data_IF_712265136306
#
_entry.id   IF_712265136306
#
_cell.length_a   1.000
_cell.length_b   1.000
_cell.length_c   1.000
_cell.angle_alpha   90.00
_cell.angle_beta   90.00
_cell.angle_gamma   90.00
#
_symmetry.space_group_name_H-M   'P 1'
#
loop_
_entity.id
_entity.type
_entity.pdbx_description
1 polymer ?
#
# COMPACT_ATOMS: atom_id res chain seq x y z
N UNK A 1 -1.88 26.85 -20.72
CA UNK A 1 -1.20 26.31 -21.90
C UNK A 1 -1.47 24.89 -21.89
N UNK A 2 -1.46 24.12 -23.07
CA UNK A 2 -1.94 22.73 -23.33
C UNK A 2 -0.29 22.72 -23.54
N UNK A 3 0.62 22.05 -22.97
CA UNK A 3 2.07 21.66 -23.65
C UNK A 3 1.80 20.71 -24.18
N UNK A 4 2.03 20.34 -25.38
CA UNK A 4 2.20 18.98 -26.13
C UNK A 4 3.26 18.09 -25.39
N UNK A 5 2.06 16.62 -25.27
CA UNK A 5 3.25 15.86 -24.25
C UNK A 5 3.70 14.90 -24.84
N UNK A 6 5.19 14.57 -25.29
CA UNK A 6 5.92 13.70 -25.87
C UNK A 6 5.35 12.43 -25.71
N UNK A 7 4.77 11.70 -26.58
CA UNK A 7 4.15 10.45 -26.54
C UNK A 7 5.28 9.04 -26.61
N UNK A 8 5.57 8.72 -26.22
CA UNK A 8 6.20 7.12 -25.86
C UNK A 8 6.26 6.31 -27.37
N UNK A 9 7.44 6.03 -27.51
CA UNK A 9 7.92 5.43 -29.00
C UNK A 9 8.78 4.19 -28.71
N UNK A 10 9.34 2.98 -29.66
CA UNK A 10 9.61 2.18 -29.29
C UNK A 10 11.13 2.20 -28.64
N UNK A 11 11.85 3.54 -28.33
CA UNK A 11 12.81 3.57 -27.68
C UNK A 11 12.65 3.18 -26.45
N UNK A 12 11.31 3.37 -25.88
CA UNK A 12 10.87 3.05 -24.76
C UNK A 12 10.47 1.24 -24.48
N UNK A 13 11.09 1.11 -25.43
CA UNK A 13 10.91 -1.33 -25.46
C UNK A 13 11.88 -1.72 -25.40
N UNK A 14 11.78 -2.87 -24.92
CA UNK A 14 12.96 -4.07 -25.29
C UNK A 14 12.49 -4.51 -26.09
N UNK A 15 13.39 -5.49 -27.08
CA UNK A 15 13.29 -5.98 -28.05
C UNK A 15 12.57 -7.36 -28.40
N UNK A 16 12.59 -7.92 -27.19
CA UNK A 16 12.70 -8.89 -26.90
C UNK A 16 11.13 -8.95 -25.97
N UNK A 17 9.86 -9.33 -26.57
CA UNK A 17 8.33 -9.40 -26.68
C UNK A 17 7.32 -10.73 -27.17
N UNK A 18 7.90 -11.77 -26.76
CA UNK A 18 7.49 -13.00 -26.83
C UNK A 18 6.17 -13.22 -26.37
N UNK A 19 6.27 -12.81 -25.18
CA UNK A 19 4.79 -12.92 -24.14
C UNK A 19 4.58 -12.10 -23.25
N UNK A 20 3.22 -11.41 -23.41
CA UNK A 20 3.00 -10.32 -22.60
C UNK A 20 2.16 -10.71 -21.51
N UNK A 21 1.45 -11.97 -21.20
CA UNK A 21 1.27 -11.85 -19.78
C UNK A 21 2.12 -11.94 -18.45
N UNK A 22 1.80 -10.97 -17.69
CA UNK A 22 2.38 -10.36 -16.51
C UNK A 22 3.54 -9.02 -16.68
N UNK A 23 3.19 -9.14 -17.97
CA UNK A 23 4.17 -7.41 -18.67
C UNK A 23 3.76 -6.49 -18.15
N UNK A 24 4.46 -4.98 -18.14
CA UNK A 24 4.35 -4.11 -18.86
C UNK A 24 4.53 -3.69 -20.14
N UNK A 25 3.34 -2.87 -20.72
CA UNK A 25 3.28 -2.88 -22.07
C UNK A 25 3.47 -1.78 -22.64
N UNK A 26 3.92 -1.17 -23.58
CA UNK A 26 3.69 0.49 -24.21
C UNK A 26 2.76 0.20 -25.36
N UNK A 27 1.62 1.02 -25.15
CA UNK A 27 0.19 1.24 -25.88
C UNK A 27 0.75 2.12 -27.73
N UNK A 28 0.10 2.03 -28.68
CA UNK A 28 0.57 2.93 -30.04
C UNK A 28 -0.32 3.71 -29.57
N UNK A 29 0.10 5.28 -29.59
CA UNK A 29 -0.96 6.58 -29.55
C UNK A 29 -2.11 6.11 -30.88
N UNK A 30 -1.97 5.39 -31.68
CA UNK A 30 -2.86 5.77 -32.68
C UNK A 30 -4.18 4.46 -32.13
N UNK A 31 -3.93 3.44 -30.88
CA UNK A 31 -4.68 2.62 -30.33
C UNK A 31 -5.55 3.16 -28.90
N UNK A 32 -4.89 4.75 -28.81
CA UNK A 32 -5.95 5.00 -28.21
C UNK A 32 -6.64 6.10 -28.28
N UNK A 33 -8.13 6.79 -27.97
CA UNK A 33 -8.54 7.73 -28.49
C UNK A 33 -8.14 9.03 -27.94
N UNK A 34 -8.73 10.00 -28.62
CA UNK A 34 -7.88 11.36 -28.40
C UNK A 34 -7.67 11.77 -26.95
N UNK A 35 -8.75 11.69 -26.41
CA UNK A 35 -9.04 12.52 -25.04
C UNK A 35 -7.53 11.58 -23.98
N UNK A 36 -7.42 10.11 -24.48
CA UNK A 36 -6.39 9.43 -23.74
C UNK A 36 -5.02 8.92 -23.94
N UNK A 37 -4.77 10.10 -25.47
CA UNK A 37 -3.68 10.36 -26.22
C UNK A 37 -2.20 11.08 -24.89
N UNK A 38 -2.29 10.28 -24.03
CA UNK A 38 -0.73 11.11 -23.04
C UNK A 38 0.24 10.00 -22.57
N UNK A 39 1.24 10.30 -22.07
CA UNK A 39 2.24 9.02 -22.08
C UNK A 39 1.83 8.20 -20.79
N UNK A 40 1.13 8.56 -19.65
CA UNK A 40 0.74 7.79 -19.09
C UNK A 40 -0.14 6.89 -19.14
N UNK A 41 -1.00 7.03 -20.13
CA UNK A 41 -1.83 6.37 -20.51
C UNK A 41 -1.64 5.05 -21.45
N UNK A 42 -0.53 5.28 -21.99
CA UNK A 42 0.68 4.21 -23.38
C UNK A 42 1.43 3.06 -22.18
N UNK A 43 0.84 3.31 -21.04
CA UNK A 43 1.18 2.29 -19.81
C UNK A 43 0.66 1.17 -19.57
N UNK A 44 0.14 -0.38 -20.17
CA UNK A 44 -0.45 -1.14 -19.99
C UNK A 44 -0.08 -2.22 -20.04
N UNK A 45 -0.40 -2.47 -18.44
CA UNK A 45 -0.22 -3.89 -17.78
C UNK A 45 -0.71 -5.27 -17.98
N UNK A 46 -0.45 -6.12 -19.00
CA UNK A 46 -1.00 -7.67 -19.47
C UNK A 46 -1.34 -8.06 -18.35
N UNK A 47 -2.70 -9.24 -18.26
CA UNK A 47 -3.02 -9.80 -17.17
C UNK A 47 -3.18 -10.95 -18.05
N UNK A 48 -3.61 -10.97 -19.40
CA UNK A 48 -4.20 -12.54 -19.73
C UNK A 48 -4.35 -11.95 -21.28
N UNK A 49 -4.90 -13.46 -21.79
CA UNK A 49 -5.75 -13.61 -23.38
C UNK A 49 -4.83 -13.77 -24.35
N UNK A 50 -5.33 -14.39 -25.36
CA UNK A 50 -4.52 -14.65 -26.35
C UNK A 50 -3.82 -14.30 -27.02
N UNK A 51 -3.59 -12.46 -27.16
CA UNK A 51 -3.13 -11.65 -27.80
C UNK A 51 -1.97 -11.64 -27.18
N UNK A 52 -2.06 -12.05 -25.66
CA UNK A 52 -0.55 -12.57 -25.01
C UNK A 52 0.76 -13.48 -25.80
N UNK A 53 0.15 -14.53 -26.48
CA UNK A 53 0.99 -15.15 -27.08
C UNK A 53 1.80 -14.53 -28.52
N UNK A 54 3.23 -14.74 -28.92
CA UNK A 54 3.70 -14.00 -30.27
C UNK A 54 2.97 -14.35 -31.33
N UNK A 55 2.27 -14.97 -31.80
CA UNK A 55 2.07 -16.00 -33.30
C UNK A 55 0.18 -15.25 -32.66
N UNK A 56 -0.23 -14.88 -31.83
CA UNK A 56 -1.59 -14.25 -31.95
C UNK A 56 -1.73 -12.66 -32.04
N UNK A 57 -1.31 -11.96 -33.31
CA UNK A 57 -1.45 -10.79 -33.51
C UNK A 57 -2.65 -10.40 -33.49
N UNK A 58 -3.74 -10.46 -33.86
CA UNK A 58 -5.23 -10.45 -33.77
C UNK A 58 -5.98 -10.59 -32.29
N UNK A 59 -4.67 -11.46 -31.77
CA UNK A 59 -5.52 -11.97 -30.55
C UNK A 59 -5.81 -10.86 -29.33
N UNK A 60 -7.01 -10.38 -28.66
CA UNK A 60 -7.14 -9.58 -27.26
C UNK A 60 -5.82 -9.84 -26.32
N UNK A 61 -5.31 -8.49 -26.15
CA UNK A 61 -4.78 -8.95 -24.28
C UNK A 61 -5.88 -8.04 -23.58
N UNK A 62 -5.73 -8.88 -22.39
CA UNK A 62 -6.79 -7.77 -20.85
C UNK A 62 -6.03 -7.71 -20.59
N UNK A 63 -6.00 -6.47 -19.54
CA UNK A 63 -5.01 -6.04 -18.63
C UNK A 63 -5.62 -4.59 -17.98
N UNK A 64 -5.01 -3.95 -17.50
CA UNK A 64 -5.23 -2.37 -17.08
C UNK A 64 -4.48 -1.45 -17.72
N UNK A 65 -4.75 -0.27 -17.33
CA UNK A 65 -4.34 1.17 -17.19
C UNK A 65 -2.99 1.01 -16.23
N UNK A 66 -2.00 1.23 -16.50
CA UNK A 66 -1.05 1.61 -15.38
C UNK A 66 -1.76 3.15 -14.57
N UNK A 67 -2.07 3.64 -15.58
CA UNK A 67 -2.40 5.05 -14.65
C UNK A 67 -3.64 5.46 -14.14
N UNK A 68 -4.31 4.52 -14.02
CA UNK A 68 -5.85 4.93 -13.54
C UNK A 68 -6.26 3.14 -12.90
N UNK A 69 -5.77 2.04 -13.26
CA UNK A 69 -6.14 1.20 -13.18
C UNK A 69 -7.38 0.50 -13.55
N UNK A 70 -7.77 1.21 -14.75
CA UNK A 70 -8.93 0.61 -15.85
C UNK A 70 -8.58 -0.40 -16.49
N UNK A 71 -9.65 -1.42 -16.42
CA UNK A 71 -9.49 -2.70 -16.87
C UNK A 71 -9.74 -2.13 -17.91
N UNK A 72 -9.43 -2.95 -19.54
CA UNK A 72 -9.76 -3.19 -20.51
C UNK A 72 -9.39 -4.17 -21.84
N UNK A 73 -8.95 -4.10 -22.91
CA UNK A 73 -8.37 -4.99 -23.72
C UNK A 73 -8.35 -4.13 -24.78
N UNK A 74 -6.34 -4.90 -25.58
CA UNK A 74 -6.10 -3.93 -26.66
C UNK A 74 -6.17 -5.91 -27.53
N UNK A 75 -5.99 -5.34 -28.88
CA UNK A 75 -5.28 -6.31 -29.52
C UNK A 75 -3.65 -6.24 -29.23
N UNK A 76 -3.22 -7.48 -29.62
CA UNK A 76 -1.96 -7.21 -29.75
C UNK A 76 -0.85 -7.12 -30.58
N UNK A 77 -1.90 -6.24 -31.67
CA UNK A 77 -1.03 -5.33 -32.95
C UNK A 77 -1.41 -3.94 -32.13
N UNK A 78 -1.54 -3.70 -31.10
CA UNK A 78 -2.05 -2.44 -30.67
C UNK A 78 -0.80 -1.59 -30.23
N UNK A 79 0.04 -2.74 -29.59
CA UNK A 79 1.20 -2.62 -28.98
C UNK A 79 2.59 -1.83 -29.47
N UNK A 80 3.13 -1.18 -29.04
CA UNK A 80 4.55 -0.86 -29.49
C UNK A 80 5.56 -2.19 -29.23
N UNK A 81 5.48 -2.46 -28.08
CA UNK A 81 6.49 -3.68 -27.23
C UNK A 81 6.17 -4.09 -25.94
N UNK A 82 6.95 -4.72 -24.98
CA UNK A 82 6.99 -4.55 -23.65
C UNK A 82 7.60 -3.49 -23.35
N UNK A 83 7.77 -3.02 -22.09
CA UNK A 83 8.16 -1.75 -21.41
C UNK A 83 9.40 -1.86 -21.08
N UNK A 84 10.48 -0.83 -21.43
CA UNK A 84 11.81 -1.11 -20.53
C UNK A 84 11.55 -0.40 -19.25
N UNK A 85 11.97 -1.56 -18.40
CA UNK A 85 11.26 -1.54 -16.72
C UNK A 85 12.84 0.22 -16.16
N UNK A 86 14.05 -0.44 -16.68
CA UNK A 86 15.12 0.62 -16.63
C UNK A 86 14.43 2.23 -16.77
N UNK A 87 13.86 2.34 -17.79
CA UNK A 87 13.36 3.44 -18.65
C UNK A 87 12.01 3.70 -18.17
N UNK A 88 11.57 3.70 -17.04
CA UNK A 88 10.40 4.16 -16.59
C UNK A 88 9.92 4.98 -15.93
N UNK A 89 9.45 6.23 -15.92
CA UNK A 89 9.50 7.07 -14.81
C UNK A 89 9.29 6.88 -13.44
N UNK A 90 8.98 7.63 -12.88
CA UNK A 90 9.20 7.51 -11.02
C UNK A 90 7.67 7.17 -10.74
N UNK A 91 6.63 8.00 -11.27
CA UNK A 91 5.87 7.33 -10.92
C UNK A 91 5.09 5.69 -11.38
N UNK A 92 5.64 5.46 -12.19
CA UNK A 92 5.30 4.12 -13.39
C UNK A 92 5.82 3.02 -13.06
N UNK A 93 7.26 3.17 -12.12
CA UNK A 93 8.09 2.28 -11.69
C UNK A 93 7.19 2.08 -10.10
N UNK A 94 6.73 3.04 -9.55
CA UNK A 94 5.98 2.74 -8.24
C UNK A 94 5.13 1.83 -8.21
N UNK A 95 4.11 2.34 -9.06
CA UNK A 95 2.89 1.79 -9.30
C UNK A 95 3.05 0.71 -9.83
N UNK A 96 4.09 0.04 -10.85
CA UNK A 96 3.81 -1.19 -11.19
C UNK A 96 4.60 -2.19 -10.23
N UNK A 97 5.41 -1.47 -9.09
CA UNK A 97 6.32 -2.22 -7.97
C UNK A 97 4.96 -2.54 -6.92
N UNK A 98 3.94 -1.71 -6.79
CA UNK A 98 3.16 -1.90 -5.98
C UNK A 98 2.06 -2.98 -6.63
N UNK A 99 1.26 -2.63 -8.20
CA UNK A 99 0.65 -3.36 -8.52
C UNK A 99 0.90 -5.11 -8.60
N UNK A 100 2.31 -5.43 -8.75
CA UNK A 100 3.19 -6.19 -8.89
C UNK A 100 3.36 -7.29 -7.70
N UNK A 101 3.69 -6.25 -6.23
CA UNK A 101 3.59 -6.97 -5.04
C UNK A 101 2.67 -7.74 -4.41
N UNK A 102 3.47 -9.18 -4.10
CA UNK A 102 2.40 -9.87 -3.12
C UNK A 102 1.56 -9.09 -2.25
N UNK A 103 0.96 -9.51 -1.82
CA UNK A 103 -0.17 -8.47 -0.51
C UNK A 103 -0.34 -9.87 0.52
N UNK A 104 -0.52 -9.73 1.43
CA UNK A 104 -0.60 -10.29 3.04
C UNK A 104 -1.24 -9.35 3.60
N UNK A 105 -2.50 -10.18 4.42
CA UNK A 105 -3.15 -9.43 5.54
C UNK A 105 -2.42 -9.73 6.64
N UNK A 106 -1.83 -9.21 7.66
CA UNK A 106 -1.54 -9.97 8.95
C UNK A 106 -2.02 -9.17 10.37
N UNK A 107 -1.98 -9.46 11.07
CA UNK A 107 -2.03 -8.58 12.78
C UNK A 107 -0.82 -8.74 13.01
N UNK A 108 -0.03 -8.38 14.14
CA UNK A 108 1.13 -8.62 15.38
C UNK A 108 0.67 -7.82 16.48
N UNK A 109 1.16 -9.10 17.49
CA UNK A 109 0.71 -9.06 18.47
C UNK A 109 1.98 -9.07 19.81
N UNK A 110 1.90 -7.97 20.27
CA UNK A 110 3.01 -7.50 21.66
C UNK A 110 2.68 -7.71 22.81
N UNK A 111 3.87 -8.39 23.67
CA UNK A 111 3.68 -8.82 24.99
C UNK A 111 3.50 -7.12 25.73
N UNK A 112 2.58 -6.95 26.64
CA UNK A 112 2.33 -5.62 27.43
C UNK A 112 3.07 -5.97 28.77
N UNK A 113 3.94 -5.04 28.86
CA UNK A 113 5.48 -5.22 29.73
C UNK A 113 4.32 -5.14 31.23
N UNK A 114 3.26 -4.40 31.33
CA UNK A 114 2.58 -4.54 32.82
C UNK A 114 1.64 -5.82 32.88
N UNK A 115 1.32 -6.49 31.77
CA UNK A 115 0.83 -7.94 32.10
C UNK A 115 1.58 -9.06 32.41
N UNK A 116 2.69 -9.11 31.66
CA UNK A 116 3.85 -10.37 32.04
C UNK A 116 4.52 -9.89 33.34
N UNK A 117 3.35 -10.92 34.18
CA UNK A 117 4.32 -11.53 35.28
C UNK A 117 4.76 -12.47 35.06
N UNK A 118 4.90 -13.24 34.16
CA UNK A 118 5.95 -14.17 34.32
C UNK A 118 6.99 -14.19 33.30
N UNK A 119 7.61 -13.25 32.90
CA UNK A 119 8.60 -12.38 32.35
C UNK A 119 8.71 -12.88 30.93
N UNK A 120 7.33 -13.30 30.04
CA UNK A 120 7.53 -14.12 28.64
C UNK A 120 8.55 -13.22 27.73
N UNK A 121 8.30 -11.96 27.79
CA UNK A 121 8.86 -11.28 26.61
C UNK A 121 10.25 -11.38 26.72
N UNK A 122 10.56 -11.61 25.00
CA UNK A 122 11.62 -11.77 24.51
C UNK A 122 12.03 -13.32 25.24
N UNK A 123 11.33 -14.32 25.66
CA UNK A 123 11.89 -15.51 25.92
C UNK A 123 11.92 -16.22 24.24
N UNK A 124 12.90 -17.24 24.43
CA UNK A 124 12.28 -18.36 23.53
C UNK A 124 10.94 -19.44 23.32
N UNK A 125 10.46 -19.52 22.44
CA UNK A 125 9.17 -20.85 22.38
C UNK A 125 9.68 -21.97 23.56
N UNK A 126 10.62 -23.01 23.54
CA UNK A 126 10.61 -23.39 24.56
C UNK A 126 10.89 -23.09 26.32
N UNK A 127 11.40 -21.56 26.42
CA UNK A 127 11.18 -21.37 27.42
C UNK A 127 10.09 -21.22 28.26
N UNK A 128 9.15 -20.41 27.12
CA UNK A 128 7.72 -20.16 27.70
C UNK A 128 6.53 -21.27 27.68
N UNK A 129 6.99 -22.41 26.84
CA UNK A 129 6.08 -23.62 26.69
C UNK A 129 6.40 -24.18 28.10
N UNK A 130 7.80 -23.95 28.90
CA UNK A 130 7.93 -24.98 30.11
C UNK A 130 7.17 -24.09 31.38
N UNK A 131 6.62 -22.58 31.00
CA UNK A 131 5.92 -22.13 31.98
C UNK A 131 4.44 -21.38 31.69
N UNK A 132 3.91 -22.49 31.33
CA UNK A 132 2.52 -22.54 30.95
C UNK A 132 1.61 -22.29 29.42
N UNK A 133 2.82 -21.80 28.40
CA UNK A 133 2.66 -21.60 27.34
C UNK A 133 2.85 -20.49 27.11
N UNK A 134 2.29 -20.20 25.80
CA UNK A 134 1.51 -18.57 25.14
C UNK A 134 0.45 -18.57 25.59
N UNK A 135 -0.06 -17.36 26.43
CA UNK A 135 -0.96 -16.53 26.93
C UNK A 135 -1.69 -15.79 26.42
N UNK A 136 -2.18 -15.63 25.54
CA UNK A 136 -3.11 -14.48 25.15
C UNK A 136 -3.30 -13.23 25.81
N UNK A 137 -3.46 -13.45 26.97
CA UNK A 137 -4.43 -12.38 27.81
C UNK A 137 -3.17 -11.18 27.94
N UNK A 138 -1.99 -11.66 27.44
CA UNK A 138 -0.86 -10.50 28.29
C UNK A 138 -0.31 -9.68 26.80
N UNK A 139 -0.68 -10.86 25.32
CA UNK A 139 -0.77 -9.42 24.29
C UNK A 139 -1.91 -8.75 23.64
N UNK A 140 -0.92 -7.55 23.10
CA UNK A 140 -1.97 -6.61 22.91
C UNK A 140 -1.63 -6.29 21.11
N UNK A 141 -2.42 -6.12 19.99
CA UNK A 141 -2.50 -5.71 18.87
C UNK A 141 -1.68 -4.64 18.87
N UNK A 142 -0.81 -4.55 18.12
CA UNK A 142 0.18 -3.46 17.81
C UNK A 142 -0.15 -2.74 16.21
N UNK A 143 -0.76 -4.03 15.56
CA UNK A 143 -1.01 -3.59 13.64
C UNK A 143 -2.13 -4.64 13.47
N UNK A 144 -2.44 -4.23 12.50
CA UNK A 144 -3.13 -5.15 11.48
C UNK A 144 -3.68 -4.45 9.93
N UNK A 145 -2.86 -5.05 8.91
CA UNK A 145 -2.92 -4.20 8.30
C UNK A 145 -3.32 -5.60 6.53
N UNK A 146 -3.03 -5.25 5.71
CA UNK A 146 -2.07 -5.02 4.24
C UNK A 146 -0.70 -4.77 3.68
N UNK A 147 0.23 -6.26 3.97
CA UNK A 147 1.34 -5.46 3.99
C UNK A 147 1.99 -6.10 2.35
N UNK A 148 2.77 -5.82 1.78
CA UNK A 148 3.72 -6.13 0.40
C UNK A 148 4.97 -7.15 0.92
N UNK A 149 3.98 -8.06 1.26
CA UNK A 149 5.03 -9.56 1.58
C UNK A 149 4.39 -10.56 1.29
N UNK A 150 5.53 -11.48 1.18
CA UNK A 150 5.04 -12.96 0.36
C UNK A 150 5.15 -13.96 1.71
N UNK A 151 6.34 -13.88 2.47
CA UNK A 151 6.04 -15.48 3.58
C UNK A 151 5.92 -14.53 4.93
N UNK A 152 6.45 -15.17 6.23
CA UNK A 152 6.35 -14.30 7.27
C UNK A 152 7.80 -13.53 7.28
N UNK A 153 9.20 -14.51 6.89
CA UNK A 153 10.28 -13.92 6.79
C UNK A 153 10.45 -12.34 6.30
N UNK A 154 9.66 -11.79 5.19
CA UNK A 154 9.39 -10.71 4.92
C UNK A 154 9.10 -9.55 5.80
N UNK A 155 7.76 -10.49 6.52
CA UNK A 155 6.67 -9.16 7.23
C UNK A 155 7.80 -9.59 8.40
N UNK A 156 8.74 -9.94 8.90
CA UNK A 156 9.50 -9.69 9.99
C UNK A 156 10.89 -8.83 9.33
N UNK A 157 10.89 -9.03 8.11
CA UNK A 157 12.39 -7.38 7.75
C UNK A 157 11.40 -6.47 7.63
N UNK A 158 9.96 -6.45 7.11
CA UNK A 158 9.46 -4.95 7.25
C UNK A 158 9.45 -4.48 8.65
N UNK A 159 8.63 -5.28 9.36
CA UNK A 159 8.59 -4.62 10.65
C UNK A 159 9.85 -4.25 11.63
N UNK A 160 10.91 -4.87 10.94
CA UNK A 160 12.15 -4.21 11.39
C UNK A 160 13.30 -2.96 10.63
N UNK A 161 12.59 -2.82 9.54
CA UNK A 161 13.35 -2.02 8.61
C UNK A 161 12.19 -1.11 7.86
N UNK A 162 11.37 -1.04 8.14
CA UNK A 162 10.70 -0.19 7.25
C UNK A 162 9.00 -0.10 7.67
N UNK A 163 8.61 0.08 9.05
CA UNK A 163 7.28 0.13 9.66
C UNK A 163 6.29 0.21 9.18
N UNK A 164 5.16 -0.86 8.81
CA UNK A 164 3.98 -0.36 7.96
C UNK A 164 3.10 0.91 8.66
N UNK A 165 2.43 1.63 7.95
CA UNK A 165 1.87 2.78 8.37
C UNK A 165 0.94 2.66 9.36
N UNK A 166 0.52 3.21 10.34
CA UNK A 166 -0.14 2.71 11.72
C UNK A 166 0.44 1.53 12.77
N UNK A 167 2.06 1.35 12.26
CA UNK A 167 2.47 0.23 13.15
C UNK A 167 3.03 1.36 14.58
N UNK A 168 2.30 0.28 15.60
CA UNK A 168 2.55 1.08 16.96
C UNK A 168 2.83 0.29 18.00
N UNK A 169 4.20 -0.68 17.87
CA UNK A 169 5.06 -1.33 18.68
C UNK A 169 6.70 -1.00 18.49
N UNK A 170 7.50 -1.95 19.30
CA UNK A 170 8.64 -2.06 18.89
C UNK A 170 8.87 -2.64 17.90
N UNK A 171 10.01 -2.51 17.39
CA UNK A 171 10.38 -3.87 15.96
C UNK A 171 10.11 -5.48 16.60
N UNK A 172 9.64 -6.17 15.91
CA UNK A 172 9.01 -7.42 15.68
C UNK A 172 10.44 -8.38 15.78
N UNK A 173 10.26 -8.87 17.62
CA UNK A 173 11.11 -9.56 18.20
C UNK A 173 10.59 -11.16 19.08
N UNK A 174 11.57 -11.58 19.52
CA UNK A 174 11.48 -13.13 20.31
C UNK A 174 9.93 -12.53 21.29
N UNK A 175 9.28 -13.62 20.98
CA UNK A 175 7.73 -13.71 21.93
C UNK A 175 6.60 -12.60 21.24
N UNK A 176 6.99 -12.11 20.54
CA UNK A 176 5.56 -11.44 19.28
C UNK A 176 4.80 -12.55 18.65
N UNK A 177 3.49 -12.40 18.27
CA UNK A 177 3.33 -12.98 17.81
C UNK A 177 2.78 -12.35 16.06
N UNK A 178 2.55 -13.34 15.03
CA UNK A 178 1.97 -12.84 13.81
C UNK A 178 1.14 -13.56 13.47
N UNK A 179 0.12 -12.98 13.00
CA UNK A 179 -1.04 -13.70 12.59
C UNK A 179 -0.86 -13.60 11.12
N UNK A 180 -0.84 -14.31 10.25
CA UNK A 180 -1.36 -14.43 8.87
C UNK A 180 -2.79 -14.58 8.66
N UNK A 181 -3.32 -13.93 7.86
CA UNK A 181 -4.90 -13.36 8.27
C UNK A 181 -5.33 -14.32 6.60
N UNK A 182 -4.59 -14.18 5.65
CA UNK A 182 -4.87 -14.96 4.11
C UNK A 182 -3.59 -15.81 3.65
N UNK A 183 -4.16 -16.37 2.39
CA UNK A 183 -3.11 -16.96 1.26
C UNK A 183 -2.80 -18.07 1.91
N UNK A 184 -1.70 -18.75 2.05
CA UNK A 184 -1.46 -20.02 1.75
C UNK A 184 -1.49 -20.67 2.77
N UNK A 185 -1.10 -20.25 4.05
CA UNK A 185 -0.54 -20.54 5.23
C UNK A 185 -0.80 -19.48 6.38
N UNK A 186 -2.60 -19.72 6.18
CA UNK A 186 -2.96 -18.72 7.41
C UNK A 186 -3.08 -19.64 9.05
N UNK A 187 -2.22 -18.02 9.79
CA UNK A 187 -2.13 -19.34 11.22
C UNK A 187 -1.63 -18.17 12.41
N UNK A 188 -1.13 -18.45 13.49
CA UNK A 188 -0.63 -17.18 14.50
C UNK A 188 0.66 -18.33 14.68
N UNK A 189 1.62 -17.15 14.50
CA UNK A 189 3.15 -17.25 14.32
C UNK A 189 3.53 -17.19 15.68
N UNK A 190 4.24 -17.45 16.66
CA UNK A 190 5.36 -17.23 17.56
C UNK A 190 6.62 -16.64 16.89
N UNK A 191 7.29 -15.25 17.33
CA UNK A 191 8.64 -15.09 16.86
C UNK A 191 9.58 -16.03 17.97
N UNK A 192 10.41 -17.17 17.68
CA UNK A 192 11.20 -17.53 17.87
C UNK A 192 12.68 -17.01 17.38
N UNK A 193 13.62 -17.24 18.43
CA UNK A 193 14.93 -16.83 18.37
C UNK A 193 15.78 -17.49 17.23
N UNK A 194 15.08 -18.69 16.65
CA UNK A 194 15.41 -18.80 14.83
C UNK A 194 14.15 -18.97 14.58
N UNK A 195 13.41 -18.25 13.39
CA UNK A 195 12.36 -18.66 12.79
C UNK A 195 11.21 -18.25 13.56
N UNK A 196 10.03 -19.00 12.95
CA UNK A 196 8.46 -18.74 14.09
C UNK A 196 8.23 -20.15 13.86
N UNK A 197 7.10 -20.45 15.36
CA UNK A 197 6.90 -21.69 15.60
C UNK A 197 5.03 -21.31 15.32
N UNK A 198 4.06 -22.38 14.54
CA UNK A 198 3.07 -22.23 14.72
C UNK A 198 2.50 -22.07 16.16
N UNK A 199 1.36 -21.57 16.54
CA UNK A 199 0.69 -21.67 17.85
C UNK A 199 -0.80 -21.32 17.94
N UNK A 200 -1.39 -21.96 18.96
CA UNK A 200 -3.02 -21.86 18.67
C UNK A 200 -2.64 -20.55 19.97
N UNK A 201 -3.81 -19.52 19.06
CA UNK A 201 -3.72 -17.85 19.76
C UNK A 201 -5.02 -17.93 19.45
N UNK A 202 -5.54 -17.54 21.08
CA UNK A 202 -7.38 -17.18 20.98
C UNK A 202 -6.95 -15.37 21.01
N UNK A 203 -7.43 -14.76 20.16
CA UNK A 203 -7.89 -13.08 19.32
C UNK A 203 -8.64 -12.51 21.27
N UNK A 204 -9.81 -13.59 21.15
CA UNK A 204 -10.76 -12.69 21.95
C UNK A 204 -10.47 -12.96 23.32
N UNK A 205 -9.12 -13.43 23.56
CA UNK A 205 -8.14 -13.49 25.04
C UNK A 205 -7.48 -12.41 25.09
N UNK A 206 -7.10 -11.38 24.09
CA UNK A 206 -5.82 -10.20 24.47
C UNK A 206 -6.40 -9.44 24.85
N UNK A 207 -4.96 -8.66 25.66
CA UNK A 207 -6.14 -7.27 26.10
C UNK A 207 -6.46 -6.68 24.99
N UNK A 208 -7.58 -6.03 24.90
CA UNK A 208 -8.55 -5.38 24.14
C UNK A 208 -7.97 -4.19 24.26
N UNK A 209 -7.07 -3.56 23.18
CA UNK A 209 -6.97 -1.95 22.74
C UNK A 209 -8.32 -1.56 21.86
N UNK A 210 -8.65 -0.47 22.41
CA UNK A 210 -9.66 0.17 21.04
C UNK A 210 -8.95 0.26 19.47
N UNK A 211 -9.06 -0.84 18.75
CA UNK A 211 -8.88 -0.54 17.52
C UNK A 211 -9.53 0.20 16.17
N UNK A 212 -8.79 1.30 15.15
CA UNK A 212 -9.77 1.70 14.66
C UNK A 212 -9.47 0.85 13.02
N UNK A 213 -11.08 0.58 12.68
CA UNK A 213 -11.22 0.30 11.19
C UNK A 213 -10.93 1.50 9.80
N UNK A 214 -9.51 1.20 9.69
CA UNK A 214 -9.79 2.98 8.36
C UNK A 214 -9.20 2.23 7.29
N UNK A 215 -8.79 3.03 6.41
CA UNK A 215 -9.08 3.11 4.69
C UNK A 215 -7.40 3.95 4.98
N UNK A 216 -6.33 3.03 4.82
CA UNK A 216 -4.86 4.00 4.31
C UNK A 216 -4.79 4.26 2.68
N UNK A 217 -4.36 5.49 2.40
CA UNK A 217 -4.40 5.84 1.22
C UNK A 217 -2.26 6.18 0.82
N UNK A 218 -1.84 5.64 0.66
CA UNK A 218 -0.22 6.05 -0.18
C UNK A 218 0.04 6.44 -0.89
N UNK A 219 1.28 7.25 -1.43
CA UNK A 219 0.98 7.39 -3.12
C UNK A 219 1.42 6.56 -4.38
N UNK A 220 0.46 6.49 -4.91
CA UNK A 220 0.95 5.79 -6.21
C UNK A 220 0.26 4.38 -5.88
N UNK A 221 -0.20 3.72 -4.61
CA UNK A 221 -1.12 2.95 -4.76
C UNK A 221 -2.12 2.39 -4.67
N UNK A 222 -3.14 1.33 -4.48
CA UNK A 222 -4.45 1.40 -4.18
C UNK A 222 -5.24 1.24 -2.62
N UNK A 223 -5.75 1.91 -2.05
CA UNK A 223 -6.03 2.23 -0.58
C UNK A 223 -6.19 0.32 -0.09
N UNK A 224 -5.85 0.64 1.26
CA UNK A 224 -6.14 -0.68 1.61
C UNK A 224 -6.78 -0.40 3.45
N UNK A 225 -7.45 -1.40 3.62
CA UNK A 225 -7.66 -1.48 4.90
C UNK A 225 -6.59 -1.53 6.24
N UNK A 226 -6.69 -0.94 7.75
CA UNK A 226 -6.12 -1.52 8.73
C UNK A 226 -6.79 -1.42 9.89
N UNK A 227 -6.22 -2.07 10.77
CA UNK A 227 -6.54 -1.71 11.99
C UNK A 227 -5.84 -1.08 12.69
N UNK A 228 -5.80 0.20 12.97
CA UNK A 228 -4.98 0.91 14.09
C UNK A 228 -5.55 1.11 15.13
N UNK A 229 -4.61 1.57 16.35
CA UNK A 229 -4.64 1.48 18.00
C UNK A 229 -5.28 2.83 17.89
N UNK A 230 -6.66 3.45 18.34
CA UNK A 230 -6.92 4.56 19.01
C UNK A 230 -6.33 5.12 19.55
N UNK A 231 -5.15 5.57 19.22
CA UNK A 231 -4.42 6.37 19.82
C UNK A 231 -3.58 7.45 18.92
N UNK A 232 -3.30 8.85 19.48
CA UNK A 232 -2.59 9.92 18.41
C UNK A 232 -1.20 9.15 17.83
N UNK A 233 -0.30 8.83 18.48
CA UNK A 233 0.51 7.96 18.40
C UNK A 233 0.29 7.37 16.94
N UNK A 234 -0.44 6.46 17.00
CA UNK A 234 -0.64 5.56 16.02
C UNK A 234 -1.58 5.96 14.60
N UNK A 235 -2.47 7.35 14.77
CA UNK A 235 -2.32 8.34 13.71
C UNK A 235 -1.45 8.80 13.56
N UNK A 236 -0.77 9.10 13.80
CA UNK A 236 0.54 10.27 13.66
C UNK A 236 1.55 9.55 12.88
N UNK A 237 1.64 8.05 13.15
CA UNK A 237 2.46 7.17 12.50
C UNK A 237 2.44 6.69 11.03
N UNK A 238 0.43 6.38 10.67
CA UNK A 238 -0.02 6.75 9.18
C UNK A 238 0.65 7.76 8.75
N UNK A 239 0.54 8.79 8.60
CA UNK A 239 0.78 10.00 8.12
C UNK A 239 1.84 10.37 8.17
N UNK A 240 2.77 9.97 8.86
CA UNK A 240 4.12 10.79 8.84
C UNK A 240 4.43 12.12 9.70
N UNK A 241 3.36 12.33 10.58
CA UNK A 241 3.76 13.70 10.75
C UNK A 241 2.70 14.05 12.25
N UNK A 242 2.68 15.24 11.89
CA UNK A 242 1.44 15.91 12.87
C UNK A 242 0.05 15.20 11.97
N UNK A 243 -1.28 15.58 12.23
CA UNK A 243 -2.25 15.32 12.21
C UNK A 243 -3.02 16.21 11.95
N UNK A 244 -3.71 16.67 10.83
CA UNK A 244 -4.72 17.54 10.44
C UNK A 244 -6.31 16.80 9.79
N UNK A 245 -7.49 17.35 10.45
CA UNK A 245 -8.67 17.15 10.04
C UNK A 245 -8.83 17.37 8.41
N UNK A 246 -9.31 16.44 7.47
CA UNK A 246 -10.15 17.22 6.29
C UNK A 246 -11.10 16.43 6.26
N UNK A 247 -12.46 17.37 6.55
CA UNK A 247 -13.99 17.09 6.22
C UNK A 247 -14.27 17.38 4.62
N UNK A 248 -14.43 16.17 4.31
CA UNK A 248 -14.89 15.70 2.60
C UNK A 248 -15.98 15.14 2.43
N UNK A 249 -17.24 14.69 3.81
CA UNK A 249 -18.41 14.53 2.72
C UNK A 249 -19.68 15.26 3.27
N UNK A 250 -20.77 15.58 3.24
CA UNK A 250 -21.51 16.75 3.28
C UNK A 250 -21.99 15.92 4.57
N UNK A 251 -22.34 14.88 4.94
CA UNK A 251 -22.60 14.61 6.31
C UNK A 251 -21.85 14.56 7.36
N UNK A 252 -20.42 14.55 7.42
CA UNK A 252 -19.41 14.32 7.89
C UNK A 252 -19.18 13.41 8.76
N UNK A 253 -19.73 12.02 8.44
CA UNK A 253 -19.95 10.94 8.88
C UNK A 253 -18.37 10.29 8.85
N UNK A 254 -17.69 10.53 7.89
CA UNK A 254 -15.99 10.27 7.87
C UNK A 254 -15.24 11.90 7.82
N UNK A 255 -13.69 11.34 8.08
CA UNK A 255 -13.28 12.41 8.38
C UNK A 255 -11.67 12.11 7.69
N UNK A 256 -10.87 12.61 7.03
CA UNK A 256 -9.16 12.45 6.63
C UNK A 256 -8.48 13.00 7.35
N UNK A 257 -7.37 12.39 7.76
CA UNK A 257 -6.05 12.28 8.45
C UNK A 257 -4.89 12.56 7.63
N UNK A 258 -4.34 14.06 7.07
CA UNK A 258 -3.36 13.81 6.62
C UNK A 258 -2.08 14.81 7.48
N UNK A 259 -1.04 14.61 6.91
CA UNK A 259 0.42 15.18 7.66
C UNK A 259 0.06 16.78 7.41
N UNK A 260 -0.14 17.95 8.14
CA UNK A 260 -0.71 19.40 8.77
C UNK A 260 0.89 20.19 7.74
N UNK A 261 2.02 19.69 7.66
CA UNK A 261 3.27 19.54 7.20
C UNK A 261 3.49 19.84 5.99
N UNK A 262 2.74 18.72 4.91
CA UNK A 262 2.88 18.29 3.91
C UNK A 262 3.65 18.94 2.73
N UNK A 263 2.92 20.01 2.61
CA UNK A 263 3.45 21.18 1.93
C UNK A 263 5.14 21.76 2.11
N UNK A 264 5.34 21.88 3.53
CA UNK A 264 6.34 22.07 3.90
C UNK A 264 7.49 21.04 3.71
N UNK A 265 6.99 19.61 3.75
CA UNK A 265 7.98 18.18 3.58
C UNK A 265 8.08 18.10 2.14
N UNK A 266 7.81 19.15 1.11
CA UNK A 266 7.72 18.27 -0.32
C UNK A 266 7.19 17.36 -0.62
N UNK A 267 6.60 17.19 -0.15
CA UNK A 267 5.21 15.80 -0.05
C UNK A 267 5.11 15.57 -1.34
N UNK A 268 5.00 14.09 -2.26
CA UNK A 268 4.07 14.35 -3.63
C UNK A 268 3.12 14.37 -3.67
N UNK A 269 2.08 15.03 -4.36
CA UNK A 269 0.48 14.70 -4.36
C UNK A 269 0.03 13.73 -4.45
N UNK A 270 -1.20 12.81 -4.25
CA UNK A 270 -1.79 11.80 -3.76
C UNK A 270 -3.13 11.58 -4.55
N UNK A 271 -4.33 12.68 -4.04
CA UNK A 271 -5.43 12.13 -4.36
C UNK A 271 -6.32 13.29 -4.10
N UNK A 272 -7.13 13.86 -5.47
CA UNK A 272 -7.52 15.31 -5.38
C UNK A 272 -8.63 14.84 -4.57
N UNK A 273 -9.41 15.66 -3.69
CA UNK A 273 -10.20 16.10 -2.74
C UNK A 273 -11.03 17.27 -2.89
N UNK A 274 -12.28 17.61 -3.37
CA UNK A 274 -13.22 18.57 -4.11
C UNK A 274 -11.66 19.35 -4.60
N UNK A 275 -11.43 20.34 -3.84
CA UNK A 275 -10.41 21.61 -5.07
C UNK A 275 -9.32 21.18 -4.09
N UNK A 276 -8.99 20.51 -2.96
CA UNK A 276 -8.02 20.16 -2.11
C UNK A 276 -7.34 19.34 -2.57
N UNK A 277 -5.70 19.50 -3.16
CA UNK A 277 -4.91 17.92 -2.94
C UNK A 277 -4.17 17.79 -1.75
N UNK A 278 -4.49 16.64 -1.30
CA UNK A 278 -3.64 15.80 -1.02
C UNK A 278 -2.56 15.26 -0.80
N UNK A 279 -1.41 15.28 -0.12
CA UNK A 279 -0.17 14.81 -0.25
C UNK A 279 0.52 14.09 0.57
N UNK A 280 1.13 13.28 0.32
CA UNK A 280 1.96 11.97 0.99
C UNK A 280 0.56 11.37 1.49
N UNK A 281 1.09 10.20 2.49
CA UNK A 281 -0.19 9.13 3.10
C UNK A 281 -0.92 10.04 4.19
N UNK A 282 -2.35 9.72 3.55
CA UNK A 282 -3.11 10.14 4.63
C UNK A 282 -4.41 8.86 4.84
N UNK A 283 -5.35 8.89 5.43
CA UNK A 283 -6.33 7.81 6.62
C UNK A 283 -7.60 8.20 6.38
N UNK A 284 -8.51 7.83 6.19
CA UNK A 284 -9.81 7.69 6.28
C UNK A 284 -10.30 7.27 7.21
N UNK A 285 -10.91 8.11 8.15
CA UNK A 285 -11.84 7.28 9.58
C UNK A 285 -13.06 7.49 9.59
N UNK A 286 -14.22 7.00 10.31
CA UNK A 286 -15.23 7.17 10.36
C UNK A 286 -15.39 8.26 12.06
N UNK A 287 -16.53 9.03 11.55
CA UNK A 287 -17.01 10.37 12.41
C UNK A 287 -17.75 10.00 12.77
N UNK A 288 -18.78 10.20 14.49
CA UNK A 288 -19.51 10.04 14.74
C UNK A 288 -19.91 11.43 15.96
N UNK A 289 -21.31 11.42 16.20
CA UNK A 289 -21.56 12.01 17.16
C UNK A 289 -21.62 11.02 18.90
N UNK A 290 -20.92 11.84 19.70
CA UNK A 290 -21.15 11.33 20.90
C UNK A 290 -22.45 11.75 21.93
N UNK A 291 -22.89 10.78 23.08
CA UNK A 291 -24.48 11.88 23.83
C UNK A 291 -24.48 13.00 24.16
N UNK A 292 -23.06 13.67 24.14
CA UNK A 292 -22.63 14.91 24.52
C UNK A 292 -22.83 15.75 23.34
N UNK A 293 -22.74 15.38 21.92
CA UNK A 293 -22.66 16.11 20.45
C UNK A 293 -21.05 16.38 20.04
N UNK A 294 -20.63 15.83 20.90
CA UNK A 294 -19.10 15.84 20.46
C UNK A 294 -18.17 15.30 19.45
N UNK A 295 -18.02 15.50 18.54
CA UNK A 295 -16.99 14.42 17.56
C UNK A 295 -16.17 13.28 18.25
N UNK A 296 -16.28 12.04 17.66
CA UNK A 296 -15.78 11.40 17.95
C UNK A 296 -15.08 10.17 17.03
N UNK A 297 -13.78 9.61 16.90
CA UNK A 297 -13.32 8.58 15.69
C UNK A 297 -14.41 7.26 15.97
N UNK A 298 -14.63 6.74 15.19
CA UNK A 298 -15.29 5.26 14.80
C UNK A 298 -14.58 4.96 13.73
N UNK A 299 -14.85 2.91 13.99
CA UNK A 299 -14.35 2.42 13.02
C UNK A 299 -15.44 2.51 11.57
N UNK A 300 -14.78 2.56 10.01
CA UNK A 300 -15.37 2.53 9.21
C UNK A 300 -16.47 1.21 9.22
N UNK A 301 -17.75 1.58 8.78
CA UNK A 301 -18.38 0.86 8.36
C UNK A 301 -17.97 -0.40 6.64
N UNK A 302 -18.38 -1.25 6.49
CA UNK A 302 -17.99 -2.02 5.15
C UNK A 302 -18.25 -1.39 4.00
N UNK A 303 -19.68 -0.91 4.44
CA UNK A 303 -19.99 -0.05 3.07
C UNK A 303 -19.16 1.39 2.50
N UNK A 304 -19.08 1.86 3.90
CA UNK A 304 -18.13 2.99 4.01
C UNK A 304 -16.53 2.68 3.64
N UNK A 305 -15.78 1.51 3.12
CA UNK A 305 -14.77 1.54 3.43
C UNK A 305 -14.59 1.23 1.65
N UNK A 306 -15.99 -0.02 1.24
CA UNK A 306 -16.06 0.17 -0.38
C UNK A 306 -16.05 1.62 -0.92
N UNK A 307 -16.64 2.49 -0.32
CA UNK A 307 -17.34 3.26 -1.18
C UNK A 307 -15.80 4.44 -1.04
N UNK A 308 -15.54 4.48 0.05
CA UNK A 308 -14.11 5.70 0.28
C UNK A 308 -12.57 4.54 -0.65
N UNK A 309 -12.80 3.61 -0.52
CA UNK A 309 -12.26 2.60 -1.46
C UNK A 309 -12.01 3.34 -2.94
N UNK A 310 -13.06 3.25 -3.46
CA UNK A 310 -13.95 3.40 -4.91
C UNK A 310 -13.12 5.00 -5.11
N UNK A 311 -14.18 6.02 -4.34
CA UNK A 311 -13.49 7.06 -4.50
C UNK A 311 -12.00 7.90 -4.40
N UNK A 312 -10.93 6.85 -3.69
CA UNK A 312 -10.01 7.05 -3.50
C UNK A 312 -8.76 6.35 -4.08
N UNK A 313 -9.55 5.09 -5.49
CA UNK A 313 -8.79 3.66 -5.99
C UNK A 313 -7.70 4.40 -6.75
N UNK A 314 -7.88 5.52 -7.76
CA UNK A 314 -6.82 6.01 -8.53
C UNK A 314 -6.06 7.23 -7.85
N UNK A 315 -5.04 7.01 -8.00
CA UNK A 315 -3.72 8.05 -7.62
C UNK A 315 -3.96 8.75 -8.64
N UNK A 316 -3.37 10.28 -8.60
CA UNK A 316 -2.59 11.09 -9.21
C UNK A 316 -1.24 10.89 -9.59
N UNK A 317 -1.25 10.94 -11.08
CA UNK A 317 -0.22 10.84 -11.94
C UNK A 317 0.44 12.83 -11.56
N UNK A 318 1.17 12.13 -11.06
CA UNK A 318 2.52 13.67 -11.15
C UNK A 318 3.61 13.39 -11.96
N UNK A 319 3.91 14.28 -13.24
CA UNK A 319 4.29 14.19 -14.38
C UNK A 319 5.54 15.32 -13.77
N UNK A 320 6.73 15.83 -13.59
CA UNK A 320 7.80 16.56 -13.36
C UNK A 320 8.20 17.42 -14.90
N UNK A 321 8.72 18.39 -15.03
CA UNK A 321 8.50 18.99 -16.42
C UNK A 321 9.74 18.46 -16.92
N UNK A 322 10.70 17.41 -16.37
CA UNK A 322 11.31 16.87 -17.14
C UNK A 322 10.98 16.22 -18.00
N UNK A 323 9.80 15.02 -17.29
CA UNK A 323 8.72 13.74 -17.82
C UNK A 323 7.71 14.54 -19.14
N UNK A 324 7.60 15.61 -18.97
CA UNK A 324 6.57 16.36 -19.70
C UNK A 324 7.19 16.30 -20.99
N UNK A 325 8.25 16.90 -21.12
CA UNK A 325 9.20 17.19 -22.15
C UNK A 325 10.17 15.81 -22.46
N UNK A 326 9.80 14.72 -21.94
CA UNK A 326 10.30 13.38 -22.37
C UNK A 326 11.70 12.87 -22.10
N UNK A 327 12.37 13.95 -20.80
CA UNK A 327 14.01 14.25 -20.77
C UNK A 327 13.53 12.69 -19.45
N UNK A 328 14.30 11.75 -19.29
CA UNK A 328 14.66 11.09 -18.00
C UNK A 328 15.04 11.90 -16.93
N UNK A 329 14.40 11.89 -15.59
CA UNK A 329 14.60 12.57 -14.67
C UNK A 329 16.00 11.80 -13.93
N UNK A 330 17.04 12.68 -14.26
CA UNK A 330 18.42 12.35 -13.47
C UNK A 330 18.28 12.15 -11.91
N UNK A 331 18.36 10.79 -11.56
CA UNK A 331 18.44 10.41 -10.04
C UNK A 331 19.44 11.44 -9.20
N UNK A 332 18.88 11.94 -8.29
CA UNK A 332 19.91 12.92 -7.53
C UNK A 332 20.88 12.14 -7.48
N UNK A 333 21.87 12.32 -7.64
CA UNK A 333 23.53 11.52 -6.93
C UNK A 333 23.58 11.82 -5.28
N UNK A 334 23.55 10.78 -4.91
CA UNK A 334 23.39 9.67 -3.38
C UNK A 334 24.76 10.44 -3.25
N UNK A 335 25.21 11.48 -2.91
CA UNK A 335 27.17 11.46 -2.68
C UNK A 335 27.11 11.00 -1.46
N UNK A 336 27.69 10.29 -1.69
CA UNK A 336 28.79 9.18 -0.37
C UNK A 336 29.54 10.40 0.11
N UNK A 337 28.94 10.94 1.41
CA UNK A 337 30.59 12.03 1.87
C UNK A 337 30.80 11.15 2.87
N UNK A 338 31.74 10.18 2.20
CA UNK A 338 33.12 9.84 3.30
C UNK A 338 33.80 11.00 3.91
N UNK A 339 33.74 11.26 5.28
CA UNK A 339 34.51 11.97 6.41
C UNK A 339 34.26 11.50 7.01
#
# INVERSE_FOLDING_TARGET
MSGEYKLLDKDKCIADDKEYAGKLLVLKPSSLKEEFRRPYFQYFYAQSGFGCFPDKLGGKVFGKFLADGEECHFRRSDFLGTADTGKLPRWAKKRLEALIAPKMRIRVFQIDDSLDCNKHKFMSYDHVMKKGGVDPHIYRQVYGGVVNCKDIESVFALCNTAYPPGYCGHSLSVSDVVQICDGDAPGFYYCDSVGFKEVPFDIERTDHMEMLHVLIVENGKEPYEAEIRDELEAKQSVVGGLIEPVYFTDSNEALIYCDEEFLLKDSEPNRKVGDLVIHGTFMVVGNAENVHGEGIEVSLTDEQTDDYYEMFRVPLVYLTNAEIAGEQAEEPDEGISQT
#
